data_IF_912566831957
#
_entry.id   IF_912566831957
#
_cell.length_a   1.000
_cell.length_b   1.000
_cell.length_c   1.000
_cell.angle_alpha   90.00
_cell.angle_beta   90.00
_cell.angle_gamma   90.00
#
_symmetry.space_group_name_H-M   'P 1'
#
loop_
_entity.id
_entity.type
_entity.pdbx_description
1 polymer ?
#
# COMPACT_ATOMS: atom_id res chain seq x y z
N UNK A 1 15.63 0.73 15.55
CA UNK A 1 14.95 -0.73 15.14
C UNK A 1 14.04 -1.48 14.22
N UNK A 2 12.71 -0.18 14.44
CA UNK A 2 11.15 -0.34 13.70
C UNK A 2 11.65 -0.23 12.21
N UNK A 3 11.99 1.38 11.90
CA UNK A 3 12.23 1.33 10.80
C UNK A 3 13.40 0.78 9.57
N UNK A 4 14.30 -0.01 10.79
CA UNK A 4 15.04 -0.91 9.93
C UNK A 4 14.50 -2.22 9.55
N UNK A 5 13.34 -2.58 10.59
CA UNK A 5 13.15 -3.58 10.31
C UNK A 5 11.88 -3.53 9.11
N UNK A 6 11.29 -2.58 9.13
CA UNK A 6 10.37 -1.73 7.86
C UNK A 6 11.08 -1.75 6.48
N UNK A 7 12.15 -1.02 6.75
CA UNK A 7 13.52 -1.25 5.49
C UNK A 7 13.89 -3.09 5.17
N UNK A 8 14.20 -3.84 6.07
CA UNK A 8 14.44 -5.10 5.55
C UNK A 8 13.07 -5.85 5.18
N UNK A 9 11.80 -5.80 5.24
CA UNK A 9 10.79 -6.11 5.18
C UNK A 9 10.26 -5.45 3.42
N UNK A 10 10.80 -4.60 3.16
CA UNK A 10 10.39 -3.76 1.66
C UNK A 10 11.51 -4.54 0.72
N UNK A 11 13.25 -4.68 1.52
CA UNK A 11 14.09 -5.36 0.80
C UNK A 11 13.53 -6.78 0.00
N UNK A 12 13.36 -7.10 0.98
CA UNK A 12 12.86 -9.12 1.10
C UNK A 12 11.88 -9.04 0.28
N UNK A 13 10.95 -8.07 0.11
CA UNK A 13 9.63 -8.34 -0.99
C UNK A 13 10.26 -7.99 -2.45
N UNK A 14 11.25 -6.88 -2.35
CA UNK A 14 11.71 -6.66 -3.32
C UNK A 14 12.59 -7.06 -4.26
N UNK A 15 13.09 -8.34 -3.64
CA UNK A 15 13.89 -9.56 -4.22
C UNK A 15 12.99 -10.54 -4.61
N UNK A 16 11.82 -10.65 -4.30
CA UNK A 16 10.77 -11.23 -4.62
C UNK A 16 9.94 -11.56 -6.26
N UNK A 17 10.10 -9.77 -5.86
CA UNK A 17 9.41 -8.91 -7.27
C UNK A 17 10.62 -8.97 -8.39
N UNK A 18 11.56 -9.02 -8.44
CA UNK A 18 12.65 -9.17 -9.29
C UNK A 18 12.61 -9.99 -10.25
N UNK A 19 11.91 -11.08 -10.02
CA UNK A 19 11.49 -11.96 -11.15
C UNK A 19 10.41 -11.72 -12.22
N UNK A 20 9.57 -11.12 -11.62
CA UNK A 20 8.86 -10.36 -12.67
C UNK A 20 9.50 -8.59 -13.46
N UNK A 21 10.61 -8.06 -12.91
CA UNK A 21 11.94 -6.86 -13.76
C UNK A 21 12.52 -8.08 -14.85
N UNK A 22 12.35 -9.47 -15.07
CA UNK A 22 13.43 -10.18 -15.99
C UNK A 22 12.72 -10.35 -17.07
N UNK A 23 11.08 -10.27 -16.97
CA UNK A 23 10.08 -9.83 -18.07
C UNK A 23 10.96 -9.57 -19.11
N UNK A 24 10.53 -9.88 -20.39
CA UNK A 24 11.20 -9.19 -21.67
C UNK A 24 10.26 -7.85 -22.20
N UNK A 25 9.26 -7.77 -21.48
CA UNK A 25 8.00 -6.92 -22.03
C UNK A 25 7.29 -6.31 -20.21
N UNK A 26 7.97 -5.10 -20.21
CA UNK A 26 6.97 -4.35 -18.49
C UNK A 26 6.04 -4.00 -19.14
N UNK A 27 5.15 -3.79 -19.89
CA UNK A 27 3.84 -3.50 -20.55
C UNK A 27 2.78 -4.61 -20.70
N UNK A 28 2.92 -5.50 -21.80
CA UNK A 28 1.87 -6.49 -21.74
C UNK A 28 2.36 -7.48 -20.93
N UNK A 29 3.77 -8.51 -21.04
CA UNK A 29 4.04 -9.70 -20.72
C UNK A 29 4.13 -9.28 -19.00
N UNK A 30 3.78 -8.40 -18.81
CA UNK A 30 3.84 -7.94 -16.98
C UNK A 30 2.38 -7.95 -16.18
N UNK A 31 1.53 -7.13 -17.35
CA UNK A 31 0.05 -7.09 -16.97
C UNK A 31 -0.20 -8.35 -17.64
N UNK A 32 0.25 -9.30 -17.94
CA UNK A 32 -0.82 -10.22 -18.62
C UNK A 32 -0.40 -12.03 -17.34
N UNK A 33 0.66 -11.28 -16.63
CA UNK A 33 1.44 -12.22 -15.32
C UNK A 33 0.55 -11.89 -14.25
N UNK A 34 -0.75 -11.20 -14.17
CA UNK A 34 -1.45 -10.72 -13.31
C UNK A 34 -2.38 -11.69 -12.99
N UNK A 35 -2.66 -12.03 -11.87
CA UNK A 35 -4.23 -13.79 -11.95
C UNK A 35 -5.07 -12.66 -11.35
N UNK A 36 -6.26 -13.36 -11.82
CA UNK A 36 -7.77 -12.78 -11.37
C UNK A 36 -8.18 -11.36 -11.28
N UNK A 37 -7.99 -10.84 -10.30
CA UNK A 37 -8.85 -9.44 -10.14
C UNK A 37 -7.63 -8.86 -10.24
N UNK A 38 -6.47 -9.35 -9.94
CA UNK A 38 -5.20 -8.08 -9.70
C UNK A 38 -5.33 -7.39 -10.80
N UNK A 39 -5.58 -7.83 -12.38
CA UNK A 39 -4.93 -7.64 -13.71
C UNK A 39 -6.34 -6.69 -14.05
N UNK A 40 -7.34 -6.62 -13.48
CA UNK A 40 -8.49 -5.53 -13.38
C UNK A 40 -8.65 -4.35 -12.81
N UNK A 41 -7.41 -4.05 -11.52
CA UNK A 41 -7.75 -2.79 -10.56
C UNK A 41 -6.30 -2.52 -11.54
N UNK A 42 -5.38 -3.05 -11.85
CA UNK A 42 -4.51 -2.55 -12.91
C UNK A 42 -4.86 -1.98 -14.03
N UNK A 43 -5.87 -2.57 -14.58
CA UNK A 43 -6.27 -2.03 -16.23
C UNK A 43 -6.55 -0.16 -15.72
N UNK A 44 -7.36 -0.09 -14.76
CA UNK A 44 -8.14 1.36 -14.56
C UNK A 44 -7.11 1.96 -13.92
N UNK A 45 -5.91 1.95 -13.32
CA UNK A 45 -4.37 2.55 -12.99
C UNK A 45 -4.05 2.69 -14.56
N UNK A 46 -3.59 2.29 -15.41
CA UNK A 46 -2.96 1.98 -16.80
C UNK A 46 -3.88 3.16 -17.76
N UNK A 47 -5.30 3.17 -17.46
CA UNK A 47 -6.08 3.69 -18.19
C UNK A 47 -5.99 4.94 -18.18
N UNK A 48 -6.21 5.72 -16.63
CA UNK A 48 -5.64 7.17 -16.06
C UNK A 48 -4.59 7.55 -16.91
N UNK A 49 -3.37 6.74 -16.44
CA UNK A 49 -2.33 7.17 -16.61
C UNK A 49 -1.73 7.50 -18.05
N UNK A 50 -2.21 6.87 -19.60
CA UNK A 50 -2.13 6.72 -20.14
C UNK A 50 -3.13 7.50 -20.99
N UNK A 51 -4.26 7.91 -20.74
CA UNK A 51 -4.99 8.73 -21.26
C UNK A 51 -4.52 10.28 -20.88
N UNK A 52 -5.18 11.14 -22.73
CA UNK A 52 -4.60 12.28 -22.76
C UNK A 52 -4.02 12.98 -21.67
N UNK A 53 -5.46 13.37 -21.00
CA UNK A 53 -5.97 14.08 -19.70
C UNK A 53 -6.44 13.33 -18.48
N UNK A 54 -6.15 13.99 -17.11
CA UNK A 54 -6.36 13.00 -16.16
C UNK A 54 -7.99 13.37 -16.29
N UNK A 55 -8.97 14.66 -16.84
CA UNK A 55 -10.32 14.95 -16.34
C UNK A 55 -10.71 13.53 -17.48
N UNK A 56 -10.26 13.04 -18.59
CA UNK A 56 -10.71 12.42 -19.49
C UNK A 56 -10.86 10.87 -19.05
N UNK A 57 -9.55 10.16 -18.52
CA UNK A 57 -9.27 9.16 -18.19
C UNK A 57 -10.43 8.68 -16.81
N UNK A 58 -10.37 10.12 -15.96
CA UNK A 58 -11.50 10.01 -14.80
C UNK A 58 -12.79 9.56 -15.16
N UNK A 59 -13.76 10.89 -16.25
CA UNK A 59 -14.86 10.25 -17.01
C UNK A 59 -14.96 9.15 -17.44
N UNK A 60 -13.99 8.37 -18.31
CA UNK A 60 -14.06 6.96 -18.41
C UNK A 60 -14.55 6.15 -17.66
N UNK A 61 -13.56 6.22 -16.39
CA UNK A 61 -13.86 5.31 -15.39
C UNK A 61 -14.61 5.41 -14.68
N UNK A 62 -15.46 7.00 -14.14
CA UNK A 62 -16.86 7.32 -14.09
C UNK A 62 -18.09 6.35 -14.43
N UNK A 63 -17.69 6.61 -16.04
CA UNK A 63 -18.61 6.51 -16.84
C UNK A 63 -18.57 4.94 -17.44
N UNK A 64 -17.63 4.07 -16.94
CA UNK A 64 -17.51 3.23 -17.51
C UNK A 64 -18.78 1.81 -17.92
N UNK A 65 -18.30 1.66 -19.47
CA UNK A 65 -19.80 0.69 -20.37
C UNK A 65 -18.96 -0.08 -20.38
N UNK A 66 -17.47 -0.84 -19.96
CA UNK A 66 -16.40 -2.00 -20.46
C UNK A 66 -16.98 -2.93 -19.39
N UNK A 67 -16.85 -2.72 -18.38
CA UNK A 67 -16.97 -3.65 -17.25
C UNK A 67 -18.40 -4.53 -17.24
N UNK A 68 -19.87 -3.45 -17.02
CA UNK A 68 -21.01 -4.67 -17.26
C UNK A 68 -21.80 -3.81 -18.24
N UNK A 69 -21.82 -4.27 -19.37
CA UNK A 69 -22.56 -4.46 -20.47
C UNK A 69 -24.00 -4.82 -20.34
N UNK A 70 -25.34 -4.05 -20.78
CA UNK A 70 -25.53 -3.26 -20.99
C UNK A 70 -25.45 -1.55 -19.87
N UNK A 71 -25.24 -1.94 -18.77
CA UNK A 71 -24.98 -0.94 -18.00
C UNK A 71 -23.87 0.16 -18.01
N UNK A 72 -23.78 1.60 -17.35
CA UNK A 72 -23.04 2.57 -16.85
C UNK A 72 -22.91 2.47 -15.90
N UNK A 73 -22.05 2.17 -15.38
CA UNK A 73 -21.86 2.04 -13.77
C UNK A 73 -20.39 3.33 -13.64
N UNK A 74 -20.72 3.40 -12.18
CA UNK A 74 -19.15 4.51 -11.71
C UNK A 74 -18.00 3.21 -10.92
N UNK A 75 -17.07 2.78 -12.13
CA UNK A 75 -15.85 2.06 -11.44
C UNK A 75 -15.35 2.64 -10.04
N UNK A 76 -15.23 3.93 -9.87
CA UNK A 76 -15.12 4.10 -8.21
C UNK A 76 -15.32 3.80 -7.37
N UNK A 77 -16.86 3.86 -7.54
CA UNK A 77 -17.38 3.24 -6.41
C UNK A 77 -17.88 1.87 -6.12
N UNK A 78 -18.02 1.75 -7.50
CA UNK A 78 -18.53 -0.17 -7.33
C UNK A 78 -17.32 -0.75 -7.29
N UNK A 79 -16.49 -0.50 -7.44
CA UNK A 79 -15.05 -1.44 -7.44
C UNK A 79 -14.04 -1.11 -6.40
N UNK A 80 -14.25 -0.17 -5.48
CA UNK A 80 -13.78 0.83 -4.58
C UNK A 80 -11.96 0.48 -4.82
N UNK A 81 -11.81 1.61 -5.99
CA UNK A 81 -10.75 2.08 -6.74
C UNK A 81 -9.86 3.26 -6.34
N UNK A 82 -10.27 3.81 -5.40
CA UNK A 82 -9.57 4.61 -4.79
C UNK A 82 -8.23 5.08 -4.82
N UNK A 83 -7.51 4.24 -4.57
CA UNK A 83 -6.32 4.14 -4.33
C UNK A 83 -5.52 3.76 -5.67
N UNK A 84 -6.14 3.13 -6.22
CA UNK A 84 -5.93 3.14 -8.29
C UNK A 84 -5.49 4.64 -8.86
N UNK A 85 -7.00 4.77 -8.59
CA UNK A 85 -6.67 6.74 -9.51
C UNK A 85 -5.75 7.88 -8.07
N UNK A 86 -5.88 7.27 -7.23
CA UNK A 86 -4.67 8.22 -6.49
C UNK A 86 -3.35 8.02 -6.85
N UNK A 87 -2.98 6.77 -6.88
CA UNK A 87 -1.56 6.91 -7.73
C UNK A 87 -1.48 7.26 -8.90
N UNK A 88 -2.60 7.04 -9.40
CA UNK A 88 -2.54 7.59 -10.88
C UNK A 88 -2.27 9.00 -11.23
N UNK A 89 -3.07 9.85 -10.41
CA UNK A 89 -2.89 10.80 -10.07
C UNK A 89 -1.56 11.40 -9.82
N UNK A 90 -0.96 11.22 -9.00
CA UNK A 90 0.04 10.98 -8.49
C UNK A 90 1.39 10.57 -9.36
N UNK A 91 1.23 9.83 -10.10
CA UNK A 91 2.12 9.59 -11.27
C UNK A 91 2.07 10.60 -12.19
N UNK A 92 0.84 10.74 -12.87
CA UNK A 92 0.71 12.62 -13.53
C UNK A 92 1.55 13.49 -13.61
N UNK A 93 0.84 14.07 -11.76
CA UNK A 93 1.15 14.93 -11.70
C UNK A 93 2.88 15.17 -11.35
N UNK A 94 3.80 13.87 -10.97
CA UNK A 94 5.65 13.48 -11.03
C UNK A 94 5.83 13.53 -12.55
N UNK A 95 5.24 13.44 -13.74
CA UNK A 95 5.47 13.06 -14.57
C UNK A 95 5.54 14.75 -15.28
N UNK A 96 4.33 15.05 -15.23
CA UNK A 96 3.83 16.49 -15.21
C UNK A 96 5.26 17.68 -14.48
N UNK A 97 5.70 17.48 -13.70
CA UNK A 97 6.99 18.52 -12.54
C UNK A 97 8.31 18.19 -13.48
N UNK A 98 8.32 16.58 -14.04
CA UNK A 98 9.48 16.59 -14.99
C UNK A 98 9.87 15.58 -14.48
N UNK A 99 9.61 14.85 -13.14
CA UNK A 99 10.34 14.24 -12.49
C UNK A 99 10.47 12.60 -13.41
N UNK A 100 11.78 11.59 -13.63
CA UNK A 100 11.99 10.66 -13.97
C UNK A 100 11.72 9.81 -13.43
N UNK A 101 10.47 9.31 -13.68
CA UNK A 101 9.61 8.07 -12.94
C UNK A 101 10.16 6.29 -13.76
N UNK A 102 9.97 5.33 -12.99
CA UNK A 102 10.34 4.24 -13.72
C UNK A 102 8.74 3.83 -14.59
N UNK A 103 9.18 2.60 -15.35
CA UNK A 103 7.58 2.24 -15.88
C UNK A 103 6.68 2.32 -15.08
N UNK A 104 5.42 2.81 -15.38
CA UNK A 104 4.26 2.83 -14.60
C UNK A 104 3.58 1.71 -13.78
N UNK A 105 3.85 0.42 -14.45
CA UNK A 105 3.42 -0.90 -13.48
C UNK A 105 4.83 -1.10 -12.21
N UNK A 106 5.92 -0.64 -12.31
CA UNK A 106 6.97 -0.50 -11.38
C UNK A 106 6.92 0.14 -10.02
N UNK A 107 6.00 1.55 -10.82
CA UNK A 107 6.01 2.33 -10.07
C UNK A 107 4.59 2.05 -8.78
N UNK A 108 3.50 2.00 -9.92
CA UNK A 108 2.63 1.41 -8.53
C UNK A 108 2.71 -0.02 -7.72
N UNK A 109 3.49 -0.41 -7.82
CA UNK A 109 4.38 -1.70 -7.05
C UNK A 109 5.14 -1.12 -5.66
N UNK A 110 5.82 -0.14 -6.52
CA UNK A 110 6.53 0.96 -5.58
C UNK A 110 5.47 1.22 -4.13
N UNK A 111 4.45 1.52 -4.59
CA UNK A 111 3.58 1.89 -3.63
C UNK A 111 2.74 0.93 -2.67
N UNK A 112 3.22 -0.28 -2.93
CA UNK A 112 2.48 -1.25 -2.19
C UNK A 112 3.47 -1.75 -1.65
N UNK A 113 4.48 -1.65 -1.77
CA UNK A 113 6.11 -2.26 -1.16
C UNK A 113 6.32 -1.20 -0.37
N UNK A 114 6.15 -0.05 -0.32
CA UNK A 114 6.71 0.92 0.47
C UNK A 114 5.51 1.08 1.48
N UNK A 115 4.01 1.08 1.27
CA UNK A 115 3.39 0.86 2.09
C UNK A 115 3.35 -0.17 3.03
N UNK A 116 3.80 -1.49 2.48
CA UNK A 116 3.84 -2.61 3.61
C UNK A 116 5.13 -2.62 4.27
N UNK A 117 6.34 -1.94 4.36
CA UNK A 117 7.13 -1.09 5.05
C UNK A 117 6.48 -0.84 5.73
N UNK A 118 6.14 0.03 5.59
CA UNK A 118 5.67 1.27 6.70
C UNK A 118 4.66 0.74 7.66
N UNK A 119 3.50 -0.41 7.23
CA UNK A 119 2.38 -1.21 7.97
C UNK A 119 3.53 -2.22 8.99
N UNK A 120 4.83 -2.78 8.15
CA UNK A 120 5.90 -3.51 8.98
C UNK A 120 6.77 -2.41 10.56
N UNK A 121 6.86 -1.76 9.93
CA UNK A 121 7.51 -0.85 10.99
C UNK A 121 6.54 -0.52 12.04
N UNK A 122 5.03 -0.06 12.10
CA UNK A 122 3.80 0.21 12.75
C UNK A 122 4.11 -1.17 13.87
N UNK A 123 4.22 -2.31 12.90
CA UNK A 123 3.79 -3.24 13.80
C UNK A 123 5.08 -4.00 14.88
N UNK A 124 6.34 -3.27 14.13
CA UNK A 124 7.82 -3.40 14.85
C UNK A 124 7.64 -2.75 16.05
N UNK A 125 6.94 -1.32 15.74
CA UNK A 125 7.00 -0.28 16.95
C UNK A 125 6.03 -1.06 18.10
N UNK A 126 4.33 -1.21 17.74
CA UNK A 126 4.13 -2.07 18.58
C UNK A 126 4.39 -2.77 19.34
N UNK A 127 4.75 -4.17 18.74
CA UNK A 127 5.53 -4.94 19.33
C UNK A 127 6.42 -4.45 20.48
N UNK A 128 7.28 -3.31 20.30
CA UNK A 128 8.76 -2.68 21.24
C UNK A 128 7.90 -1.97 22.27
N UNK A 129 6.63 -1.65 22.06
CA UNK A 129 6.14 -0.94 22.92
C UNK A 129 5.90 -1.65 24.14
N UNK A 130 4.63 -2.48 23.54
CA UNK A 130 3.89 -4.04 24.83
C UNK A 130 4.83 -4.48 25.25
N UNK A 131 6.09 -5.10 24.93
CA UNK A 131 7.13 -5.59 25.88
C UNK A 131 8.00 -5.02 26.48
N UNK A 132 7.90 -3.48 26.37
CA UNK A 132 9.26 -2.56 27.15
C UNK A 132 10.55 -2.60 26.24
N UNK A 133 10.69 -3.94 25.47
CA UNK A 133 11.87 -4.32 24.85
C UNK A 133 12.26 -3.42 23.10
N UNK A 134 13.35 -3.16 22.91
CA UNK A 134 13.25 -2.75 21.30
C UNK A 134 13.75 -3.79 20.40
N UNK A 135 14.11 -5.22 20.92
CA UNK A 135 14.80 -6.19 20.00
C UNK A 135 13.34 -7.13 20.00
N UNK A 136 11.70 -6.58 20.89
CA UNK A 136 10.79 -7.44 20.62
C UNK A 136 10.11 -7.40 19.26
N UNK A 137 10.53 -5.67 18.80
CA UNK A 137 10.37 -5.55 17.32
C UNK A 137 11.17 -5.99 15.86
N UNK A 138 12.43 -6.70 16.45
CA UNK A 138 12.81 -7.69 15.46
C UNK A 138 12.22 -8.80 15.47
N UNK A 139 12.00 -9.21 16.72
CA UNK A 139 10.94 -10.41 16.91
C UNK A 139 10.27 -10.79 16.32
N UNK A 140 9.42 -9.66 16.35
CA UNK A 140 8.13 -9.68 15.06
C UNK A 140 8.38 -9.82 14.05
N UNK A 141 9.26 -9.28 13.33
CA UNK A 141 10.02 -8.79 11.46
C UNK A 141 10.13 -10.31 11.38
N UNK A 142 11.57 -11.28 12.40
CA UNK A 142 11.64 -12.48 12.19
C UNK A 142 10.51 -13.41 12.21
N UNK A 143 9.31 -13.18 13.07
CA UNK A 143 7.97 -14.05 12.89
C UNK A 143 7.50 -13.86 11.58
N UNK A 144 7.48 -12.51 11.27
CA UNK A 144 6.73 -12.32 9.82
C UNK A 144 7.26 -12.67 8.78
N UNK A 145 8.84 -13.10 8.78
CA UNK A 145 9.57 -13.39 7.73
C UNK A 145 9.39 -15.00 7.65
N UNK A 146 9.43 -15.27 8.69
CA UNK A 146 9.15 -17.23 8.91
C UNK A 146 8.07 -17.72 8.53
N UNK A 147 6.79 -16.33 8.96
CA UNK A 147 5.62 -16.63 8.71
C UNK A 147 4.81 -16.22 7.47
N UNK A 148 5.78 -15.63 6.40
CA UNK A 148 5.41 -15.03 5.37
C UNK A 148 4.09 -15.18 4.97
N UNK A 149 4.24 -16.56 4.42
CA UNK A 149 3.08 -17.20 3.55
C UNK A 149 1.38 -17.03 4.53
N UNK A 150 1.42 -16.74 5.47
CA UNK A 150 0.48 -16.53 6.19
C UNK A 150 -0.14 -15.03 6.74
N UNK A 151 0.88 -14.18 6.50
CA UNK A 151 0.98 -13.47 6.95
C UNK A 151 0.64 -12.65 6.24
N UNK A 152 1.27 -12.41 4.79
CA UNK A 152 1.19 -11.72 3.29
C UNK A 152 1.57 -12.09 2.23
N UNK A 153 0.25 -12.32 1.29
CA UNK A 153 0.23 -12.63 0.04
C UNK A 153 1.61 -11.75 -1.21
N UNK A 154 2.07 -10.65 -0.50
CA UNK A 154 3.48 -10.01 -1.15
C UNK A 154 4.14 -10.48 -1.87
N UNK A 155 4.88 -11.64 -1.42
CA UNK A 155 5.60 -12.64 -2.31
C UNK A 155 5.19 -13.57 -3.10
N UNK A 156 4.14 -13.61 -3.94
CA UNK A 156 3.07 -13.92 -4.95
C UNK A 156 3.38 -12.57 -6.07
N UNK A 157 3.93 -13.22 -6.53
CA UNK A 157 3.94 -11.53 -7.64
C UNK A 157 2.52 -11.68 -8.45
N UNK A 158 2.28 -12.41 -8.87
CA UNK A 158 0.91 -12.46 -9.40
C UNK A 158 -0.39 -12.33 -8.43
N UNK A 159 -0.24 -11.76 -7.37
CA UNK A 159 -1.48 -11.07 -6.67
C UNK A 159 -1.05 -9.87 -5.96
N UNK A 160 -0.18 -9.16 -6.69
CA UNK A 160 0.30 -7.83 -5.99
C UNK A 160 -0.78 -6.37 -5.53
N UNK A 161 -1.94 -6.28 -6.24
CA UNK A 161 -2.93 -5.67 -6.07
C UNK A 161 -3.79 -5.93 -5.44
N UNK A 162 -3.82 -7.04 -4.67
CA UNK A 162 -5.43 -7.31 -3.35
C UNK A 162 -5.34 -6.27 -2.24
N UNK A 163 -6.59 -5.99 -2.19
CA UNK A 163 -7.01 -5.32 -1.39
C UNK A 163 -6.42 -5.42 0.13
N UNK A 164 -6.20 -6.32 0.49
CA UNK A 164 -5.77 -6.86 1.71
C UNK A 164 -4.45 -5.82 1.84
N UNK A 165 -3.51 -5.96 0.91
CA UNK A 165 -2.44 -4.82 0.74
C UNK A 165 -2.28 -3.40 0.96
N UNK A 166 -3.34 -3.08 0.68
CA UNK A 166 -3.53 -1.57 1.06
C UNK A 166 -3.93 -1.60 2.45
N UNK A 167 -5.10 -2.97 2.42
CA UNK A 167 -5.71 -2.28 3.97
C UNK A 167 -4.63 -2.77 5.60
N UNK A 168 -4.49 -3.46 5.18
CA UNK A 168 -3.39 -4.55 6.18
C UNK A 168 -2.17 -3.35 6.75
N UNK A 169 -1.61 -2.25 6.42
CA UNK A 169 -0.64 -1.60 6.65
C UNK A 169 -1.45 0.04 7.59
N UNK A 170 -2.54 0.14 6.56
CA UNK A 170 -2.83 1.29 7.29
C UNK A 170 -3.88 0.42 8.44
N UNK A 171 -4.68 -0.81 8.74
CA UNK A 171 -4.55 -1.49 10.21
C UNK A 171 -3.27 -1.12 11.05
N UNK A 172 -2.27 -1.43 10.53
CA UNK A 172 -1.31 -1.38 11.44
C UNK A 172 -0.64 -0.45 12.23
N UNK A 173 -0.39 0.95 11.48
CA UNK A 173 -0.87 2.16 11.88
C UNK A 173 -1.52 2.53 12.66
N UNK A 174 -2.75 2.26 12.29
CA UNK A 174 -4.28 2.67 13.57
C UNK A 174 -4.22 1.79 14.44
N UNK A 175 -3.98 0.29 14.68
CA UNK A 175 -3.47 -0.34 16.23
C UNK A 175 -2.16 0.69 16.95
N UNK A 176 -1.05 1.13 15.81
CA UNK A 176 -0.30 1.73 16.75
C UNK A 176 -0.39 3.05 17.80
N UNK A 177 -1.25 3.75 16.83
CA UNK A 177 -1.75 5.03 17.27
C UNK A 177 -2.79 4.91 18.21
N UNK A 178 -4.00 3.53 18.04
CA UNK A 178 -4.35 3.53 18.88
C UNK A 178 -4.02 3.30 20.66
N UNK A 179 -2.84 2.31 20.59
CA UNK A 179 -1.90 1.96 21.46
C UNK A 179 -1.12 3.45 22.19
N UNK A 180 -0.72 4.31 21.59
CA UNK A 180 0.12 5.55 21.47
C UNK A 180 -1.42 6.42 22.77
N UNK A 181 -2.50 6.60 21.89
CA UNK A 181 -3.77 7.03 22.60
C UNK A 181 -4.02 6.59 24.12
N UNK A 182 -4.17 5.17 24.10
CA UNK A 182 -4.32 4.81 24.74
C UNK A 182 -3.17 4.89 26.69
N UNK A 183 -1.87 4.60 26.00
CA UNK A 183 -1.09 5.56 26.93
C UNK A 183 -1.27 6.87 27.47
N UNK A 184 -1.03 7.94 26.48
CA UNK A 184 -1.54 8.73 26.84
C UNK A 184 -2.15 9.10 27.78
N UNK A 185 -3.86 8.89 27.40
CA UNK A 185 -4.76 8.77 28.00
C UNK A 185 -4.50 8.15 29.64
N UNK A 186 -4.10 7.38 29.89
CA UNK A 186 -3.83 6.81 30.99
C UNK A 186 -3.03 7.70 32.26
N UNK A 187 -1.44 8.09 31.12
CA UNK A 187 -0.59 9.34 32.21
C UNK A 187 -1.69 10.13 32.47
N UNK A 188 -2.83 10.80 31.17
CA UNK A 188 -3.41 12.23 31.59
C UNK A 188 -4.19 11.93 32.74
N UNK A 189 -4.61 10.83 33.24
CA UNK A 189 -5.42 10.04 34.30
C UNK A 189 -4.27 10.62 35.38
N UNK A 190 -2.95 9.97 35.50
CA UNK A 190 -2.30 10.13 36.62
C UNK A 190 -2.44 11.17 37.21
N UNK A 191 -2.06 11.81 36.12
CA UNK A 191 -1.57 13.77 36.41
C UNK A 191 -2.13 14.83 36.94
N UNK A 192 -3.50 14.36 36.97
CA UNK A 192 -4.87 15.53 37.16
C UNK A 192 -5.10 16.16 36.18
N UNK A 193 -5.60 15.75 34.93
CA UNK A 193 -6.33 16.44 34.26
C UNK A 193 -6.51 17.34 33.67
N UNK A 194 -4.67 18.05 32.88
CA UNK A 194 -4.56 19.12 32.30
C UNK A 194 -3.64 19.24 31.25
N UNK A 195 -3.89 18.20 30.18
CA UNK A 195 -2.95 18.41 28.77
C UNK A 195 -3.59 17.37 27.32
N UNK A 196 -5.07 17.69 27.27
CA UNK A 196 -5.29 16.23 26.17
C UNK A 196 -5.58 16.95 24.89
N UNK A 197 -5.47 18.46 25.02
CA UNK A 197 -5.67 18.68 23.50
C UNK A 197 -4.38 19.69 22.89
N UNK A 198 -3.54 19.89 23.23
CA UNK A 198 -1.79 20.52 22.63
C UNK A 198 -0.96 19.44 21.76
N UNK A 199 -1.29 18.01 21.98
CA UNK A 199 -0.41 16.95 21.17
C UNK A 199 -0.70 16.52 19.82
N UNK A 200 -1.83 17.14 19.03
CA UNK A 200 -2.55 16.62 17.77
C UNK A 200 -2.61 18.07 16.86
N UNK A 201 -1.20 18.71 17.20
CA UNK A 201 -0.91 19.56 16.31
C UNK A 201 0.06 19.13 15.45
#
# INVERSE_FOLDING_TARGET
VAVATGLLHVLENYVYLQTLLRLPDRGLAATAALQTENGFYYSYYSELVEADSALEGLQNIIWDRRTEYPDVLNAIRRFNIYQEVVVALEFRALRFIGVLLPHPFDFFRAHILALSGVGQAAMSMLASEISGNPLAGLACFLASFLCRFQISRLGNYTSSNLRELWGTPVLWVQCYLLWRLILCSRQGRQTGGVSLLLLLL
#
